data_IF_735458982810
#
_entry.id   IF_735458982810
#
_cell.length_a   1.000
_cell.length_b   1.000
_cell.length_c   1.000
_cell.angle_alpha   90.00
_cell.angle_beta   90.00
_cell.angle_gamma   90.00
#
_symmetry.space_group_name_H-M   'P 1'
#
loop_
_entity.id
_entity.type
_entity.pdbx_description
1 polymer ?
#
# COMPACT_ATOMS: atom_id res chain seq x y z
N UNK A 1 -2.75 -47.24 -53.62
CA UNK A 1 -2.33 -46.08 -52.86
C UNK A 1 -2.70 -44.90 -53.40
N UNK A 2 -4.08 -44.50 -53.62
CA UNK A 2 -5.02 -43.71 -52.38
C UNK A 2 -4.45 -41.97 -52.56
N UNK A 3 -5.01 -41.31 -53.33
CA UNK A 3 -5.19 -40.10 -53.23
C UNK A 3 -6.29 -39.80 -52.23
N UNK A 4 -5.66 -38.35 -51.63
CA UNK A 4 -6.26 -38.22 -50.56
C UNK A 4 -6.58 -36.40 -50.45
N UNK A 5 -8.53 -36.68 -50.42
CA UNK A 5 -8.92 -34.96 -50.30
C UNK A 5 -9.17 -35.17 -49.37
N UNK A 6 -8.21 -33.63 -49.18
CA UNK A 6 -8.69 -33.07 -47.69
C UNK A 6 -9.82 -31.64 -48.13
N UNK A 7 -11.23 -32.26 -47.03
CA UNK A 7 -12.19 -31.61 -47.13
C UNK A 7 -11.79 -30.04 -46.06
N UNK A 8 -12.16 -29.02 -45.95
CA UNK A 8 -11.99 -28.08 -45.26
C UNK A 8 -13.63 -27.89 -44.51
N UNK A 9 -13.05 -27.99 -43.21
CA UNK A 9 -14.19 -28.21 -42.44
C UNK A 9 -14.60 -26.88 -41.98
N UNK A 10 -15.65 -26.12 -42.91
CA UNK A 10 -16.42 -24.69 -42.79
C UNK A 10 -17.10 -24.50 -41.38
N UNK A 11 -16.55 -24.01 -39.99
CA UNK A 11 -17.40 -23.55 -38.89
C UNK A 11 -17.56 -21.99 -39.02
N UNK A 12 -18.83 -21.89 -39.09
CA UNK A 12 -19.54 -20.58 -38.53
C UNK A 12 -20.66 -21.31 -38.13
N UNK A 13 -21.78 -20.91 -37.19
CA UNK A 13 -22.73 -20.42 -37.04
C UNK A 13 -22.89 -19.24 -35.97
N UNK A 14 -22.53 -19.07 -34.90
CA UNK A 14 -22.95 -17.92 -33.80
C UNK A 14 -22.88 -16.48 -33.15
N UNK A 15 -22.35 -15.97 -34.32
CA UNK A 15 -22.31 -14.49 -34.40
C UNK A 15 -24.07 -13.68 -33.87
N UNK A 16 -24.46 -14.70 -34.29
CA UNK A 16 -26.50 -13.69 -34.46
C UNK A 16 -26.65 -14.49 -32.89
N UNK A 17 -26.29 -15.41 -32.16
CA UNK A 17 -27.05 -15.35 -30.84
C UNK A 17 -25.97 -14.51 -29.53
N UNK A 18 -24.50 -14.08 -30.04
CA UNK A 18 -23.69 -13.54 -29.15
C UNK A 18 -24.29 -12.14 -28.97
N UNK A 19 -24.99 -11.63 -30.37
CA UNK A 19 -25.18 -10.41 -30.55
C UNK A 19 -26.45 -9.99 -29.34
N UNK A 20 -27.56 -11.25 -29.62
CA UNK A 20 -28.98 -11.37 -29.33
C UNK A 20 -28.36 -11.32 -27.92
N UNK A 21 -27.24 -12.03 -27.07
CA UNK A 21 -27.26 -12.14 -25.72
C UNK A 21 -26.65 -10.76 -25.55
N UNK A 22 -26.05 -10.11 -25.75
CA UNK A 22 -25.67 -8.81 -25.89
C UNK A 22 -26.51 -7.51 -25.52
N UNK A 23 -27.28 -7.56 -26.58
CA UNK A 23 -28.80 -6.71 -26.70
C UNK A 23 -29.45 -6.93 -25.39
N UNK A 24 -29.47 -8.02 -24.83
CA UNK A 24 -30.52 -8.59 -23.96
C UNK A 24 -30.07 -7.80 -22.76
N UNK A 25 -28.48 -7.71 -22.48
CA UNK A 25 -28.17 -7.51 -21.40
C UNK A 25 -27.43 -5.78 -21.48
N UNK A 26 -27.66 -4.90 -22.25
CA UNK A 26 -27.68 -3.86 -22.86
C UNK A 26 -28.89 -3.14 -21.89
N UNK A 27 -30.26 -3.89 -22.34
CA UNK A 27 -31.71 -3.81 -22.25
C UNK A 27 -31.69 -3.54 -20.71
N UNK A 28 -31.19 -4.91 -20.27
CA UNK A 28 -31.44 -5.07 -18.46
C UNK A 28 -30.94 -4.15 -17.94
N UNK A 29 -29.56 -3.87 -17.96
CA UNK A 29 -28.93 -2.73 -17.51
C UNK A 29 -29.70 -0.87 -17.50
N UNK A 30 -29.89 -0.83 -18.74
CA UNK A 30 -30.74 0.49 -19.04
C UNK A 30 -32.18 0.68 -18.12
N UNK A 31 -32.66 -0.61 -18.25
CA UNK A 31 -33.88 -0.52 -17.57
C UNK A 31 -33.52 -0.68 -15.56
N UNK A 32 -32.62 -1.38 -15.14
CA UNK A 32 -32.28 -0.92 -13.81
C UNK A 32 -31.82 0.80 -13.59
N UNK A 33 -30.49 0.91 -14.44
CA UNK A 33 -30.82 2.77 -14.26
C UNK A 33 -31.94 3.39 -14.16
N UNK A 34 -32.91 3.40 -15.10
CA UNK A 34 -34.27 3.89 -15.09
C UNK A 34 -34.44 4.23 -13.32
N UNK A 35 -34.98 2.50 -13.00
CA UNK A 35 -35.46 2.23 -11.89
C UNK A 35 -34.69 2.99 -10.34
N UNK A 36 -33.60 3.13 -10.63
CA UNK A 36 -32.40 3.64 -9.62
C UNK A 36 -32.78 5.03 -9.55
N UNK A 37 -32.73 6.30 -10.79
CA UNK A 37 -33.12 7.49 -11.10
C UNK A 37 -34.53 7.69 -10.37
N UNK A 38 -35.74 6.78 -10.35
CA UNK A 38 -37.30 7.24 -10.16
C UNK A 38 -36.82 6.85 -8.15
N UNK A 39 -35.96 6.19 -7.88
CA UNK A 39 -36.21 6.40 -6.15
C UNK A 39 -35.55 7.06 -5.48
N UNK A 40 -34.52 8.54 -6.43
CA UNK A 40 -33.86 9.38 -5.50
C UNK A 40 -34.76 10.64 -5.68
N UNK A 41 -35.94 10.19 -5.94
CA UNK A 41 -37.06 11.91 -6.47
C UNK A 41 -38.66 12.23 -5.60
N UNK A 42 -38.31 11.28 -4.33
CA UNK A 42 -39.23 11.61 -3.52
C UNK A 42 -39.05 12.08 -2.29
N UNK A 43 -39.38 13.58 -1.66
CA UNK A 43 -39.33 14.49 -0.72
C UNK A 43 -40.35 13.65 0.63
N UNK A 44 -39.34 13.45 1.83
CA UNK A 44 -40.01 13.44 3.16
C UNK A 44 -40.73 14.32 4.01
N UNK A 45 -42.04 14.44 4.20
CA UNK A 45 -42.51 15.77 5.17
C UNK A 45 -42.07 15.60 6.52
N UNK A 46 -41.89 17.07 7.37
CA UNK A 46 -41.88 17.86 8.30
C UNK A 46 -41.03 17.17 9.36
N UNK A 47 -40.56 18.63 9.83
CA UNK A 47 -40.53 18.83 11.14
C UNK A 47 -40.00 20.82 11.19
N UNK A 48 -40.59 21.23 11.63
CA UNK A 48 -40.72 22.67 11.91
C UNK A 48 -40.02 23.56 12.77
N UNK A 49 -39.43 24.61 12.50
CA UNK A 49 -38.94 26.16 13.43
C UNK A 49 -38.21 25.73 14.39
N UNK A 50 -37.22 26.79 14.42
CA UNK A 50 -36.17 27.11 15.50
C UNK A 50 -34.74 27.94 15.19
N UNK A 51 -34.89 29.65 15.36
CA UNK A 51 -33.94 30.31 14.75
C UNK A 51 -32.37 30.60 15.33
N UNK A 52 -31.46 30.91 14.75
CA UNK A 52 -30.11 31.49 15.21
C UNK A 52 -28.81 31.53 14.36
N UNK A 53 -28.13 32.52 13.91
CA UNK A 53 -26.95 32.84 13.23
C UNK A 53 -25.45 32.39 13.51
N UNK A 54 -25.26 32.06 12.01
CA UNK A 54 -24.12 30.95 12.23
C UNK A 54 -22.78 31.41 13.19
N UNK A 55 -22.24 29.90 13.53
CA UNK A 55 -20.61 30.17 13.79
C UNK A 55 -20.04 28.74 13.18
N UNK A 56 -18.70 28.76 12.59
CA UNK A 56 -18.09 28.25 11.59
C UNK A 56 -16.70 27.68 13.03
N UNK A 57 -16.81 25.84 12.56
CA UNK A 57 -16.06 25.19 13.06
C UNK A 57 -16.80 23.75 13.17
N UNK A 58 -16.52 22.95 12.89
CA UNK A 58 -16.94 21.32 13.43
C UNK A 58 -16.73 20.46 12.38
N UNK A 59 -15.80 19.50 12.66
CA UNK A 59 -15.76 17.95 12.22
C UNK A 59 -16.22 17.37 11.76
N UNK A 60 -16.20 16.75 10.73
CA UNK A 60 -17.10 15.68 10.01
C UNK A 60 -16.34 14.26 9.94
N UNK A 61 -17.01 13.57 11.34
CA UNK A 61 -16.48 12.04 11.78
C UNK A 61 -16.64 11.08 10.77
N UNK A 62 -15.28 10.34 10.65
CA UNK A 62 -15.80 9.25 9.61
C UNK A 62 -16.51 7.79 9.98
N UNK A 63 -18.10 7.89 11.09
CA UNK A 63 -18.96 6.91 11.50
C UNK A 63 -19.87 6.61 9.98
N UNK A 64 -19.49 7.73 8.87
CA UNK A 64 -21.25 7.16 8.60
C UNK A 64 -21.04 6.64 7.05
N UNK A 65 -19.86 5.35 7.43
CA UNK A 65 -19.75 3.91 6.77
C UNK A 65 -19.69 2.79 7.28
N UNK A 66 -20.19 3.00 8.27
CA UNK A 66 -21.05 2.15 9.20
C UNK A 66 -22.45 1.51 8.88
N UNK A 67 -23.25 2.01 7.91
CA UNK A 67 -24.55 1.71 8.04
C UNK A 67 -25.49 1.57 6.61
N UNK A 68 -24.83 0.69 5.79
CA UNK A 68 -25.79 0.45 4.46
C UNK A 68 -26.84 -1.21 5.15
N UNK A 69 -28.01 -1.44 5.28
CA UNK A 69 -29.11 -2.20 5.19
C UNK A 69 -28.63 -3.62 5.72
N UNK A 70 -29.62 -4.59 6.36
CA UNK A 70 -29.68 -5.81 6.24
C UNK A 70 -31.51 -6.23 5.57
N UNK A 71 -31.01 -7.38 4.92
CA UNK A 71 -32.86 -7.65 4.31
C UNK A 71 -32.33 -8.15 2.81
N UNK A 72 -32.47 -9.43 2.31
CA UNK A 72 -33.41 -10.85 2.27
C UNK A 72 -32.82 -11.74 1.22
N UNK A 73 -33.01 -12.95 1.34
CA UNK A 73 -33.57 -13.96 1.91
C UNK A 73 -32.70 -15.31 1.95
N UNK A 74 -33.18 -16.23 2.90
CA UNK A 74 -32.34 -17.17 2.83
C UNK A 74 -32.85 -18.55 1.48
N UNK A 75 -31.79 -19.00 1.15
CA UNK A 75 -31.60 -20.17 -0.07
C UNK A 75 -30.75 -21.63 0.44
N UNK A 76 -31.54 -22.37 0.83
CA UNK A 76 -30.69 -23.33 1.35
C UNK A 76 -29.63 -24.19 0.17
N UNK A 77 -28.58 -23.94 0.16
CA UNK A 77 -27.61 -25.09 -0.61
C UNK A 77 -26.39 -26.26 0.16
N UNK A 78 -27.22 -27.21 -0.02
CA UNK A 78 -25.91 -27.84 1.08
C UNK A 78 -24.76 -28.76 0.63
N UNK A 79 -23.81 -28.40 1.49
CA UNK A 79 -22.21 -28.09 1.76
C UNK A 79 -22.07 -29.56 1.11
N UNK A 80 -21.09 -29.88 0.07
CA UNK A 80 -20.35 -30.52 -0.46
C UNK A 80 -19.28 -31.70 0.62
N UNK A 81 -19.23 -32.34 1.36
CA UNK A 81 -18.57 -32.83 2.16
C UNK A 81 -17.50 -32.94 1.59
N UNK A 82 -16.16 -32.28 2.26
CA UNK A 82 -14.99 -32.15 2.05
C UNK A 82 -13.97 -32.66 3.01
N UNK A 83 -13.16 -33.94 2.28
CA UNK A 83 -11.96 -34.35 2.98
C UNK A 83 -11.22 -33.29 4.35
N UNK A 84 -11.03 -34.11 5.00
CA UNK A 84 -10.25 -33.52 6.65
C UNK A 84 -9.10 -33.87 5.95
N UNK A 85 -8.20 -32.76 5.17
CA UNK A 85 -6.95 -32.69 5.67
C UNK A 85 -6.99 -31.09 6.17
N UNK A 86 -6.91 -31.08 7.45
CA UNK A 86 -6.62 -30.20 8.54
C UNK A 86 -5.44 -29.69 8.43
N UNK A 87 -5.20 -28.54 7.82
CA UNK A 87 -4.47 -27.62 7.43
C UNK A 87 -4.06 -27.05 8.77
N UNK A 88 -2.50 -27.72 9.29
CA UNK A 88 -2.53 -27.26 10.30
C UNK A 88 -2.51 -25.99 11.10
N UNK A 89 -2.95 -25.65 12.09
CA UNK A 89 -3.62 -24.51 12.85
C UNK A 89 -2.18 -23.61 12.65
N UNK A 90 -2.08 -22.55 12.54
CA UNK A 90 -0.89 -21.13 11.84
C UNK A 90 -0.01 -21.44 13.22
N UNK A 91 -0.22 -21.20 14.43
CA UNK A 91 -0.07 -21.18 15.56
C UNK A 91 0.83 -22.51 16.33
N UNK A 92 0.70 -23.71 15.17
CA UNK A 92 1.67 -25.15 16.14
C UNK A 92 2.74 -25.20 16.63
N UNK A 93 3.43 -24.21 16.05
CA UNK A 93 4.86 -23.63 16.63
C UNK A 93 4.73 -22.93 17.68
N UNK A 94 4.46 -22.30 17.97
CA UNK A 94 4.17 -21.28 19.15
C UNK A 94 3.51 -21.98 20.27
N UNK A 95 3.03 -23.30 19.98
CA UNK A 95 1.80 -24.21 21.19
C UNK A 95 3.17 -24.84 21.32
N UNK A 96 4.93 -25.10 20.31
CA UNK A 96 5.96 -25.39 21.33
C UNK A 96 7.09 -24.62 21.22
N UNK A 97 5.96 -23.24 21.74
CA UNK A 97 7.43 -22.34 22.24
C UNK A 97 8.13 -22.00 21.30
N UNK A 98 7.84 -22.54 20.15
CA UNK A 98 9.04 -22.05 18.77
C UNK A 98 9.73 -21.07 18.24
N UNK A 99 10.62 -20.34 18.70
CA UNK A 99 10.90 -19.14 18.00
C UNK A 99 11.90 -18.82 17.66
N UNK A 100 12.12 -17.84 17.00
CA UNK A 100 13.82 -17.76 16.32
C UNK A 100 14.30 -15.99 16.61
N UNK A 101 15.77 -16.03 16.49
CA UNK A 101 16.12 -14.29 15.72
C UNK A 101 16.47 -14.22 14.63
N UNK A 102 16.54 -13.14 14.45
CA UNK A 102 16.92 -12.50 13.19
C UNK A 102 17.45 -11.27 13.25
N UNK A 103 18.39 -10.52 12.25
CA UNK A 103 19.24 -9.28 12.36
C UNK A 103 18.28 -8.44 11.15
N UNK A 104 17.50 -7.39 11.96
CA UNK A 104 17.17 -6.13 10.98
C UNK A 104 18.21 -5.03 11.24
N UNK A 105 18.77 -4.41 10.24
CA UNK A 105 19.67 -3.63 10.24
C UNK A 105 20.87 -3.80 11.59
N UNK A 106 20.22 -3.19 12.43
CA UNK A 106 21.57 -3.44 13.36
C UNK A 106 20.75 -3.83 15.05
N UNK A 107 19.67 -4.35 14.62
CA UNK A 107 19.20 -4.88 15.67
C UNK A 107 18.46 -6.29 15.35
N UNK A 108 18.56 -6.95 17.06
CA UNK A 108 18.22 -8.07 16.74
C UNK A 108 16.70 -8.58 16.91
N UNK A 109 15.71 -9.22 16.85
CA UNK A 109 14.63 -9.42 16.56
C UNK A 109 13.86 -10.66 16.86
N UNK A 110 12.70 -10.69 17.60
CA UNK A 110 12.86 -12.47 18.12
C UNK A 110 11.01 -12.47 16.62
N UNK A 111 11.38 -13.53 16.03
CA UNK A 111 9.93 -13.95 15.19
C UNK A 111 9.20 -15.29 15.77
N UNK A 112 8.49 -15.69 15.15
CA UNK A 112 7.24 -16.70 15.28
C UNK A 112 7.18 -17.14 14.39
N UNK A 113 7.22 -18.63 14.31
CA UNK A 113 6.64 -19.26 13.08
C UNK A 113 5.26 -19.41 12.56
N UNK A 114 5.08 -19.02 11.34
CA UNK A 114 3.48 -19.48 11.01
C UNK A 114 3.47 -20.51 9.40
N UNK A 115 2.79 -21.98 9.87
CA UNK A 115 3.75 -22.82 8.29
C UNK A 115 4.49 -22.39 7.60
N UNK A 116 5.86 -22.39 8.12
CA UNK A 116 7.00 -22.42 8.01
C UNK A 116 7.35 -21.01 7.92
N UNK A 117 6.51 -20.13 7.25
CA UNK A 117 7.34 -18.58 7.52
C UNK A 117 7.43 -17.91 8.49
N UNK A 118 8.28 -17.08 8.79
CA UNK A 118 8.46 -16.42 9.05
C UNK A 118 7.32 -14.96 9.84
N UNK A 119 7.30 -14.47 11.37
CA UNK A 119 6.23 -13.48 11.27
C UNK A 119 7.13 -12.58 12.71
N UNK A 120 6.73 -11.35 12.25
CA UNK A 120 7.24 -10.57 13.87
C UNK A 120 6.31 -9.85 14.13
N UNK A 121 6.28 -9.52 15.38
CA UNK A 121 5.33 -8.65 15.87
C UNK A 121 5.43 -7.00 15.33
N UNK A 122 4.27 -6.43 14.77
CA UNK A 122 4.05 -5.34 14.54
C UNK A 122 4.87 -4.10 15.80
N UNK A 123 4.42 -4.08 16.95
CA UNK A 123 5.16 -3.87 18.01
C UNK A 123 5.94 -3.55 18.66
N UNK A 124 6.82 -4.60 18.15
CA UNK A 124 8.33 -4.82 18.33
C UNK A 124 9.04 -4.29 17.20
N UNK A 125 8.65 -4.24 15.87
CA UNK A 125 9.41 -3.36 14.67
C UNK A 125 9.34 -2.59 15.28
N UNK A 126 8.42 -2.09 15.49
CA UNK A 126 7.70 -0.33 15.57
C UNK A 126 8.97 0.32 16.61
N UNK A 127 8.93 -0.24 17.62
CA UNK A 127 9.54 0.21 19.37
C UNK A 127 11.37 0.30 18.59
N UNK A 128 11.68 -1.10 18.31
CA UNK A 128 13.27 -1.09 17.80
C UNK A 128 13.80 -0.29 16.68
N UNK A 129 12.66 -0.65 15.66
CA UNK A 129 13.21 -0.37 14.29
C UNK A 129 12.68 0.81 13.49
N UNK A 130 11.27 1.05 14.09
CA UNK A 130 10.80 2.69 12.89
C UNK A 130 10.66 3.54 14.25
N UNK A 131 10.73 3.68 15.20
CA UNK A 131 10.61 4.73 15.96
C UNK A 131 11.77 5.93 15.71
N UNK A 132 13.01 5.61 14.88
CA UNK A 132 13.73 6.84 14.29
C UNK A 132 13.45 7.25 13.40
N UNK A 133 12.45 6.64 12.36
CA UNK A 133 11.87 7.40 11.60
C UNK A 133 10.82 8.24 11.74
N UNK A 134 9.82 7.45 12.17
CA UNK A 134 8.48 7.84 12.43
C UNK A 134 8.64 9.63 12.83
N UNK A 135 9.07 9.67 13.61
CA UNK A 135 9.13 11.00 14.55
C UNK A 135 9.77 11.81 13.57
N UNK A 136 10.04 11.92 12.05
CA UNK A 136 10.56 12.33 11.43
C UNK A 136 9.89 12.38 10.15
N UNK A 137 9.33 11.77 9.99
CA UNK A 137 8.71 11.05 8.10
C UNK A 137 6.94 11.35 8.37
N UNK A 138 6.64 11.69 7.74
CA UNK A 138 4.88 12.06 7.57
C UNK A 138 4.50 10.65 7.33
N UNK A 139 3.12 10.80 7.90
CA UNK A 139 2.33 9.33 7.56
C UNK A 139 2.18 9.11 6.13
N UNK A 140 2.41 10.03 4.99
CA UNK A 140 1.87 10.07 3.29
C UNK A 140 3.05 9.20 3.14
N UNK A 141 4.21 9.09 3.52
CA UNK A 141 5.10 7.89 3.20
C UNK A 141 4.65 6.76 3.14
N UNK A 142 3.86 6.01 4.59
CA UNK A 142 3.40 4.97 4.47
C UNK A 142 2.51 4.27 3.76
N UNK A 143 1.57 5.46 3.27
CA UNK A 143 0.57 4.73 1.92
C UNK A 143 1.34 4.46 0.57
N UNK A 144 2.94 4.65 0.79
CA UNK A 144 3.05 4.17 -0.54
C UNK A 144 3.34 2.72 -0.56
N UNK A 145 3.07 2.24 0.38
CA UNK A 145 3.50 0.79 0.63
C UNK A 145 1.94 -0.10 0.99
N UNK A 146 2.23 -1.26 0.54
CA UNK A 146 0.68 -2.06 0.97
C UNK A 146 1.31 -3.44 1.83
N UNK A 147 1.08 -3.53 3.01
CA UNK A 147 2.33 -4.58 3.64
C UNK A 147 1.09 -5.29 4.26
N UNK A 148 0.18 -6.87 4.08
CA UNK A 148 0.00 -7.72 5.01
C UNK A 148 0.39 -8.30 6.08
N UNK A 149 -0.88 -7.34 7.15
CA UNK A 149 -0.68 -7.60 8.54
C UNK A 149 -1.77 -8.69 8.87
N UNK A 150 -1.82 -9.30 10.12
CA UNK A 150 -2.70 -10.14 10.46
C UNK A 150 -2.62 -10.42 12.28
N UNK A 151 -3.99 -10.59 12.47
CA UNK A 151 -4.07 -10.58 13.94
C UNK A 151 -3.12 -11.87 14.70
N UNK A 152 -2.57 -11.65 15.70
CA UNK A 152 -2.13 -12.57 16.15
C UNK A 152 -2.84 -14.00 17.14
N UNK A 153 -3.04 -15.02 17.24
CA UNK A 153 -3.80 -16.15 18.01
C UNK A 153 -3.47 -15.58 19.61
N UNK A 154 -4.34 -16.01 20.69
CA UNK A 154 -4.30 -16.63 21.88
C UNK A 154 -2.79 -17.17 22.24
N UNK A 155 -2.67 -18.47 21.42
CA UNK A 155 -1.29 -19.01 21.62
C UNK A 155 -0.07 -17.93 21.24
N UNK A 156 0.10 -17.57 20.62
CA UNK A 156 0.97 -16.44 19.69
C UNK A 156 0.94 -15.38 20.82
N UNK A 157 0.14 -14.84 21.45
CA UNK A 157 0.08 -13.73 22.46
C UNK A 157 0.85 -14.28 23.47
N UNK A 158 1.08 -15.35 23.80
CA UNK A 158 1.34 -15.86 25.20
C UNK A 158 2.48 -16.34 25.19
N UNK A 159 3.60 -16.52 23.75
CA UNK A 159 4.63 -16.76 23.37
C UNK A 159 5.43 -15.30 23.35
N UNK A 160 4.75 -14.77 22.79
CA UNK A 160 5.57 -12.95 22.68
C UNK A 160 5.75 -12.36 23.67
N UNK A 161 4.78 -12.96 24.66
CA UNK A 161 4.53 -12.20 26.63
C UNK A 161 5.56 -12.53 27.03
N UNK A 162 6.06 -13.71 26.79
CA UNK A 162 7.23 -14.77 27.59
C UNK A 162 8.36 -14.55 26.46
N UNK A 163 8.59 -14.14 25.55
CA UNK A 163 9.68 -13.65 24.46
C UNK A 163 10.21 -12.07 25.71
N UNK A 164 9.10 -11.39 25.38
CA UNK A 164 9.43 -9.85 26.22
C UNK A 164 9.84 -10.35 27.24
N UNK A 165 9.11 -10.92 28.28
CA UNK A 165 9.50 -10.82 29.46
C UNK A 165 10.43 -11.44 29.90
N UNK A 166 11.14 -12.56 29.06
CA UNK A 166 12.22 -13.69 29.69
C UNK A 166 13.49 -13.64 28.78
N UNK A 167 13.28 -13.25 27.97
CA UNK A 167 14.21 -12.92 26.54
C UNK A 167 14.76 -11.52 26.02
N UNK A 168 13.95 -10.57 26.25
CA UNK A 168 14.06 -9.20 26.07
C UNK A 168 13.86 -8.21 27.21
N UNK A 169 13.65 -8.66 28.58
CA UNK A 169 13.70 -7.56 29.99
C UNK A 169 12.49 -6.78 30.01
N UNK A 170 11.14 -6.97 29.04
CA UNK A 170 10.24 -6.20 28.93
C UNK A 170 10.34 -4.77 27.48
N UNK A 171 11.38 -4.89 26.80
CA UNK A 171 12.08 -4.06 26.08
C UNK A 171 10.73 -3.41 25.19
N UNK A 172 9.81 -3.86 25.36
CA UNK A 172 8.74 -4.04 23.92
C UNK A 172 7.50 -3.85 24.52
N UNK A 173 7.68 -3.11 25.49
CA UNK A 173 6.54 -2.40 26.70
C UNK A 173 5.98 -3.40 27.66
N UNK A 174 4.98 -2.69 28.66
CA UNK A 174 4.68 -3.18 30.08
C UNK A 174 3.25 -3.97 29.63
N UNK A 175 2.46 -3.80 28.67
CA UNK A 175 1.42 -4.14 28.16
C UNK A 175 1.47 -5.55 27.25
N UNK A 176 0.49 -6.74 28.09
CA UNK A 176 1.01 -7.48 27.17
C UNK A 176 0.59 -7.77 25.77
N UNK A 177 0.81 -8.47 25.00
CA UNK A 177 0.62 -8.58 23.64
C UNK A 177 -0.70 -9.50 23.57
N UNK A 178 -1.78 -9.38 23.42
CA UNK A 178 -3.57 -9.56 22.93
C UNK A 178 -3.69 -10.18 21.48
N UNK A 179 -4.76 -10.79 21.10
CA UNK A 179 -5.43 -10.59 20.08
C UNK A 179 -5.25 -9.71 19.19
N UNK A 180 -4.87 -8.42 19.64
CA UNK A 180 -5.43 -7.14 19.39
C UNK A 180 -4.18 -6.58 18.36
N UNK A 181 -3.59 -7.15 18.86
CA UNK A 181 -2.18 -6.90 18.20
C UNK A 181 -1.58 -7.52 16.76
N UNK A 182 -0.65 -7.30 16.05
CA UNK A 182 -0.36 -7.50 14.85
C UNK A 182 0.82 -8.21 14.40
N UNK A 183 0.89 -9.11 13.61
CA UNK A 183 2.45 -9.92 12.95
C UNK A 183 1.89 -9.84 11.29
N UNK A 184 3.28 -9.66 11.00
CA UNK A 184 3.82 -9.15 9.32
C UNK A 184 4.77 -10.74 9.09
N UNK A 185 5.03 -10.23 7.87
CA UNK A 185 6.33 -11.69 7.53
C UNK A 185 7.51 -10.28 7.85
N UNK A 186 8.30 -11.35 8.11
CA UNK A 186 9.64 -10.80 8.97
C UNK A 186 10.64 -10.00 7.43
N UNK A 187 10.30 -10.37 6.22
CA UNK A 187 10.77 -10.42 4.90
C UNK A 187 10.26 -8.39 4.51
N UNK A 188 8.76 -8.55 4.59
CA UNK A 188 7.99 -7.61 4.36
C UNK A 188 8.66 -6.45 5.86
N UNK A 189 9.07 -6.58 6.69
CA UNK A 189 9.23 -5.69 7.87
C UNK A 189 10.84 -5.31 7.52
N UNK A 190 11.30 -6.32 7.01
CA UNK A 190 12.76 -5.86 6.79
C UNK A 190 12.50 -4.99 5.08
N UNK A 191 12.02 -5.30 4.16
CA UNK A 191 11.92 -4.46 3.42
C UNK A 191 11.21 -3.27 3.59
N UNK A 192 10.16 -3.18 4.16
CA UNK A 192 9.31 -1.64 4.86
C UNK A 192 10.71 -0.82 5.60
N UNK A 193 11.59 -1.65 6.58
CA UNK A 193 12.58 -0.73 7.62
C UNK A 193 13.37 -0.07 6.39
N UNK A 194 13.73 -1.11 5.25
CA UNK A 194 14.73 -0.50 4.24
C UNK A 194 14.30 0.83 3.30
N UNK A 195 13.11 0.55 2.75
CA UNK A 195 12.40 1.69 2.21
C UNK A 195 12.03 2.99 3.23
N UNK A 196 11.73 3.15 4.39
CA UNK A 196 12.07 4.02 5.26
C UNK A 196 13.24 4.79 5.61
N UNK A 197 14.40 3.91 5.83
CA UNK A 197 16.01 4.58 5.67
C UNK A 197 16.27 4.99 4.53
N UNK A 198 15.46 4.67 3.21
CA UNK A 198 15.76 5.32 1.91
C UNK A 198 15.36 6.56 1.99
N UNK A 199 13.63 6.58 2.07
CA UNK A 199 12.99 7.94 2.09
C UNK A 199 13.64 8.69 3.40
N UNK A 200 14.25 8.41 4.45
CA UNK A 200 14.27 9.40 5.61
C UNK A 200 16.19 10.31 4.64
N UNK A 201 17.07 9.08 4.50
CA UNK A 201 18.13 10.09 3.99
C UNK A 201 17.82 10.49 2.45
N UNK A 202 16.98 10.23 1.69
CA UNK A 202 16.90 11.45 0.63
C UNK A 202 16.20 12.50 0.90
N UNK A 203 15.63 12.39 1.98
CA UNK A 203 15.07 13.50 2.44
C UNK A 203 16.02 14.63 2.62
N UNK A 204 16.85 13.85 4.26
CA UNK A 204 17.69 14.82 4.66
C UNK A 204 18.68 15.60 4.00
N UNK A 205 19.38 14.32 2.73
CA UNK A 205 20.68 14.40 2.56
C UNK A 205 20.79 15.47 1.05
N UNK A 206 19.39 14.70 0.50
CA UNK A 206 19.22 15.01 -0.94
C UNK A 206 20.16 14.99 -1.81
N UNK A 207 20.99 13.45 -1.73
CA UNK A 207 21.92 13.00 -2.65
C UNK A 207 21.35 12.05 -3.81
N UNK A 208 21.74 11.61 -4.77
CA UNK A 208 21.98 10.67 -5.65
C UNK A 208 23.00 10.24 -5.85
N UNK A 209 22.63 8.95 -5.97
CA UNK A 209 24.26 8.26 -6.33
C UNK A 209 23.78 7.18 -7.27
N UNK A 210 24.33 6.48 -8.03
CA UNK A 210 24.19 5.36 -8.99
C UNK A 210 23.59 4.23 -8.19
N UNK A 211 23.64 3.93 -7.06
CA UNK A 211 23.04 2.76 -6.50
C UNK A 211 21.65 3.15 -5.81
N UNK A 212 21.07 4.18 -6.03
CA UNK A 212 20.16 4.48 -5.47
C UNK A 212 18.83 3.54 -6.27
N UNK A 213 17.61 3.23 -5.19
CA UNK A 213 16.88 2.48 -5.48
C UNK A 213 15.58 3.18 -6.37
N UNK A 214 15.53 4.77 -6.23
CA UNK A 214 14.88 5.85 -7.02
C UNK A 214 15.38 6.92 -7.12
N UNK A 215 15.07 8.38 -7.72
CA UNK A 215 15.32 9.52 -7.99
C UNK A 215 14.67 10.18 -9.05
N UNK A 216 15.27 11.56 -9.54
CA UNK A 216 14.46 12.09 -10.50
C UNK A 216 15.32 12.41 -11.64
N UNK A 217 15.08 11.86 -12.89
CA UNK A 217 15.82 12.15 -13.83
C UNK A 217 15.78 13.60 -14.42
N UNK A 218 16.32 14.63 -14.89
CA UNK A 218 15.78 15.97 -15.53
C UNK A 218 16.13 15.81 -16.90
N UNK A 219 15.11 16.18 -17.77
CA UNK A 219 15.69 16.13 -19.34
C UNK A 219 15.72 17.55 -19.64
N UNK A 220 16.36 17.62 -20.31
CA UNK A 220 16.46 18.60 -21.54
C UNK A 220 16.55 19.70 -20.24
N UNK A 221 16.74 19.93 -19.12
CA UNK A 221 17.10 21.35 -18.19
C UNK A 221 15.66 21.58 -17.63
N UNK A 222 14.46 21.12 -18.12
CA UNK A 222 13.28 21.81 -18.30
C UNK A 222 12.49 20.93 -17.35
N UNK A 223 12.04 19.25 -17.99
CA UNK A 223 11.26 18.37 -17.59
C UNK A 223 12.12 17.42 -16.12
N UNK A 224 11.03 16.91 -15.11
CA UNK A 224 11.76 16.18 -13.95
C UNK A 224 10.98 15.14 -14.18
N UNK A 225 11.31 14.03 -14.00
CA UNK A 225 10.36 12.89 -14.31
C UNK A 225 11.20 11.15 -12.92
N UNK A 226 10.06 11.24 -12.30
CA UNK A 226 10.43 10.47 -11.18
C UNK A 226 10.75 8.69 -11.70
N UNK A 227 11.95 8.28 -10.98
CA UNK A 227 12.41 7.02 -11.43
C UNK A 227 12.72 6.19 -10.49
N UNK A 228 11.96 4.83 -10.73
CA UNK A 228 12.59 3.79 -9.32
C UNK A 228 13.32 2.63 -10.36
N UNK A 229 14.25 1.91 -9.06
CA UNK A 229 15.20 1.20 -10.49
C UNK A 229 14.83 -0.40 -9.70
N UNK A 230 14.86 -1.23 -10.84
CA UNK A 230 14.20 -2.75 -11.05
C UNK A 230 15.47 -3.00 -11.95
N UNK A 231 15.93 -4.45 -11.00
CA UNK A 231 16.59 -5.44 -12.03
C UNK A 231 17.77 -4.27 -12.43
N UNK A 232 18.20 -3.10 -11.94
CA UNK A 232 19.48 -2.37 -12.54
C UNK A 232 19.29 -1.40 -13.48
N UNK A 233 17.62 -1.66 -13.92
CA UNK A 233 17.37 -0.95 -14.90
C UNK A 233 16.67 0.33 -14.17
N UNK A 234 16.48 1.58 -14.77
CA UNK A 234 15.24 2.48 -14.40
C UNK A 234 14.34 2.90 -14.76
N UNK A 235 13.59 2.48 -14.79
CA UNK A 235 11.77 2.88 -14.75
C UNK A 235 11.43 4.00 -14.80
N UNK A 236 10.60 5.04 -15.81
CA UNK A 236 9.83 6.12 -15.62
C UNK A 236 8.11 6.08 -15.45
N UNK A 237 7.58 6.62 -14.99
CA UNK A 237 5.65 6.45 -15.13
C UNK A 237 5.43 7.08 -16.63
N UNK A 238 4.83 5.86 -16.99
CA UNK A 238 4.31 6.26 -19.07
C UNK A 238 3.57 7.23 -18.72
N UNK A 239 2.44 7.89 -17.65
CA UNK A 239 1.66 9.10 -17.85
C UNK A 239 2.51 10.68 -17.96
N UNK A 240 3.99 10.04 -18.10
CA UNK A 240 4.67 11.57 -18.29
C UNK A 240 4.95 11.88 -19.69
N UNK A 241 4.41 11.18 -20.72
CA UNK A 241 4.82 10.58 -22.14
C UNK A 241 3.48 10.43 -22.69
N UNK A 242 2.36 11.02 -22.20
CA UNK A 242 1.14 11.42 -22.74
C UNK A 242 1.08 12.23 -24.18
N UNK A 243 1.05 11.86 -25.14
CA UNK A 243 1.27 12.86 -26.56
C UNK A 243 1.60 11.89 -27.72
N UNK A 244 1.55 10.82 -28.26
CA UNK A 244 2.79 10.66 -29.62
C UNK A 244 2.79 9.09 -29.16
N UNK A 245 2.30 8.37 -28.42
CA UNK A 245 2.83 6.70 -28.50
C UNK A 245 1.88 5.43 -28.14
N UNK A 246 1.12 5.07 -29.40
CA UNK A 246 0.64 4.08 -28.89
C UNK A 246 1.83 3.03 -29.03
N UNK A 247 2.72 3.12 -29.83
CA UNK A 247 4.19 2.74 -29.79
C UNK A 247 4.57 2.09 -28.31
N UNK A 248 5.11 3.20 -27.19
CA UNK A 248 5.20 3.18 -26.06
C UNK A 248 4.33 2.05 -24.82
N UNK A 249 3.32 2.52 -25.41
CA UNK A 249 2.01 1.78 -24.39
C UNK A 249 2.17 0.11 -24.77
N UNK A 250 2.96 -0.61 -26.30
CA UNK A 250 2.84 -1.76 -26.35
C UNK A 250 4.17 -2.11 -25.74
N UNK A 251 5.45 -1.28 -25.38
CA UNK A 251 6.63 -1.62 -24.83
C UNK A 251 6.37 -1.25 -22.89
N UNK A 252 5.54 -0.99 -22.65
CA UNK A 252 5.17 -0.87 -21.57
C UNK A 252 4.99 -1.43 -20.21
N UNK A 253 5.93 -1.45 -19.10
CA UNK A 253 5.50 -2.75 -17.94
C UNK A 253 4.55 -2.07 -16.83
N UNK A 254 3.91 -3.12 -16.46
CA UNK A 254 3.26 -2.94 -14.74
C UNK A 254 4.57 -3.05 -13.92
N UNK A 255 4.47 -2.41 -13.23
CA UNK A 255 5.51 -1.74 -11.93
C UNK A 255 4.80 -2.49 -10.58
N UNK A 256 5.21 -3.22 -9.93
CA UNK A 256 3.76 -3.38 -8.37
C UNK A 256 5.23 -3.48 -7.50
N UNK A 257 4.59 -4.17 -6.48
CA UNK A 257 5.12 -4.06 -4.98
C UNK A 257 6.20 -3.12 -4.50
N UNK A 258 7.78 -3.51 -4.10
CA UNK A 258 8.49 -2.75 -3.50
C UNK A 258 8.70 -1.23 -4.33
N UNK A 259 9.38 -2.32 -5.77
CA UNK A 259 9.90 -1.15 -6.69
C UNK A 259 8.94 -0.12 -7.04
N UNK A 260 7.42 -0.33 -6.69
CA UNK A 260 6.74 0.78 -6.65
C UNK A 260 6.33 1.47 -5.55
N UNK A 261 6.69 1.29 -4.67
CA UNK A 261 6.62 2.28 -3.30
C UNK A 261 7.93 2.87 -3.67
N UNK A 262 9.05 2.99 -3.94
CA UNK A 262 9.90 4.12 -4.24
C UNK A 262 9.49 4.72 -5.22
N UNK A 263 8.90 4.42 -6.53
CA UNK A 263 8.51 5.50 -7.32
C UNK A 263 6.92 6.30 -6.54
N UNK A 264 6.09 5.76 -6.14
CA UNK A 264 5.37 6.30 -5.26
C UNK A 264 6.35 7.42 -4.49
N UNK A 265 6.77 6.71 -3.70
CA UNK A 265 7.28 8.17 -2.65
C UNK A 265 8.38 9.02 -4.34
N UNK A 266 8.60 8.87 -4.79
CA UNK A 266 9.17 9.99 -5.98
C UNK A 266 7.81 11.33 -5.89
N UNK A 267 6.65 10.32 -6.44
CA UNK A 267 5.86 11.06 -6.61
C UNK A 267 5.24 12.05 -5.93
N UNK A 268 5.39 11.40 -4.39
CA UNK A 268 4.90 12.70 -3.43
C UNK A 268 5.66 13.00 -2.98
N UNK A 269 7.50 12.81 -3.45
CA UNK A 269 7.82 14.01 -3.21
C UNK A 269 7.94 15.54 -4.23
N UNK A 270 7.51 14.86 -5.40
CA UNK A 270 7.13 15.95 -6.60
C UNK A 270 6.06 16.81 -5.87
N UNK A 271 4.79 16.37 -5.31
CA UNK A 271 3.92 17.06 -5.61
C UNK A 271 2.80 16.19 -6.48
N UNK A 272 2.71 15.29 -7.30
CA UNK A 272 1.69 14.70 -7.62
C UNK A 272 0.59 14.26 -7.30
N UNK A 273 -0.17 14.42 -8.04
CA UNK A 273 -1.76 14.56 -7.68
C UNK A 273 -1.41 12.74 -7.27
N UNK A 274 -2.43 12.05 -6.06
CA UNK A 274 -2.37 10.77 -5.91
C UNK A 274 -3.45 10.16 -7.38
N UNK A 275 -4.09 10.20 -7.45
CA UNK A 275 -4.99 9.67 -8.74
C UNK A 275 -4.46 8.91 -9.88
N UNK A 276 -2.86 9.55 -10.05
CA UNK A 276 -2.37 9.13 -11.02
C UNK A 276 -1.28 8.35 -10.87
N UNK A 277 -0.98 7.49 -9.58
CA UNK A 277 -0.50 6.38 -9.27
C UNK A 277 -1.10 5.74 -7.96
N UNK A 278 -2.38 5.93 -7.35
CA UNK A 278 -2.68 5.35 -6.05
C UNK A 278 -2.70 3.98 -6.24
N UNK A 279 -3.26 3.64 -7.79
CA UNK A 279 -3.29 1.97 -8.37
C UNK A 279 -2.36 1.10 -7.63
N UNK A 280 -2.63 -0.20 -7.44
CA UNK A 280 -1.44 -1.03 -7.06
C UNK A 280 -0.37 -1.62 -7.97
N UNK A 281 -0.68 -1.18 -9.29
CA UNK A 281 0.38 -0.98 -10.22
C UNK A 281 0.55 -0.18 -11.04
N UNK A 282 1.54 0.30 -11.78
CA UNK A 282 1.70 1.59 -12.39
C UNK A 282 2.50 0.99 -13.93
N UNK A 283 2.14 1.98 -15.14
CA UNK A 283 2.20 1.28 -16.27
C UNK A 283 3.70 2.00 -16.03
N UNK A 284 4.85 1.61 -17.02
CA UNK A 284 6.02 2.13 -16.71
C UNK A 284 6.82 2.06 -17.81
N UNK A 285 7.68 2.64 -18.48
CA UNK A 285 9.05 2.55 -19.44
C UNK A 285 10.22 2.65 -19.15
N UNK A 286 11.25 1.80 -19.90
CA UNK A 286 12.24 1.95 -19.33
C UNK A 286 13.30 3.31 -19.48
N UNK A 287 13.88 3.50 -18.92
CA UNK A 287 14.50 5.19 -19.48
C UNK A 287 15.48 4.76 -20.68
N UNK A 288 15.72 3.43 -20.97
CA UNK A 288 16.73 2.92 -22.07
C UNK A 288 15.76 3.07 -23.36
N UNK A 289 14.87 2.94 -23.39
CA UNK A 289 13.76 2.91 -24.15
C UNK A 289 12.87 4.45 -24.69
N UNK A 290 12.86 4.78 -23.21
CA UNK A 290 12.32 5.97 -23.57
C UNK A 290 12.83 7.53 -24.16
N UNK A 291 14.47 7.23 -23.50
CA UNK A 291 15.78 7.53 -24.52
C UNK A 291 15.75 7.84 -26.21
N UNK A 292 15.04 6.73 -26.70
CA UNK A 292 15.19 6.97 -28.21
C UNK A 292 14.10 7.70 -28.69
N UNK A 293 13.46 7.85 -28.30
CA UNK A 293 11.50 8.81 -28.51
C UNK A 293 12.08 10.17 -28.21
N UNK A 294 13.87 10.56 -27.80
CA UNK A 294 13.70 12.02 -27.61
C UNK A 294 14.45 12.15 -29.18
N UNK A 295 14.69 13.61 -29.74
CA UNK A 295 15.89 14.05 -30.44
C UNK A 295 17.18 13.95 -30.10
N UNK A 296 18.47 13.58 -30.72
CA UNK A 296 20.14 13.46 -30.36
C UNK A 296 20.02 14.59 -30.29
N UNK A 297 21.09 14.46 -28.99
CA UNK A 297 21.32 15.86 -28.19
C UNK A 297 20.46 15.86 -26.76
N UNK A 298 19.24 15.43 -26.39
CA UNK A 298 18.43 15.80 -25.45
C UNK A 298 19.38 15.17 -24.26
N UNK A 299 19.84 16.03 -23.39
CA UNK A 299 20.51 15.85 -21.92
C UNK A 299 19.53 14.75 -21.15
N UNK A 300 19.97 14.32 -20.08
CA UNK A 300 19.08 13.44 -19.04
C UNK A 300 20.37 13.07 -17.96
N UNK A 301 20.07 13.58 -16.70
CA UNK A 301 20.78 14.56 -15.45
C UNK A 301 20.05 13.85 -14.54
N UNK A 302 20.70 13.20 -13.52
CA UNK A 302 20.38 12.81 -11.97
C UNK A 302 20.19 14.01 -11.50
N UNK A 303 18.81 14.07 -11.14
CA UNK A 303 18.42 15.29 -10.26
C UNK A 303 17.84 14.65 -9.24
N UNK A 304 18.04 15.85 -8.24
CA UNK A 304 16.83 15.86 -6.64
C UNK A 304 16.57 17.35 -6.61
N UNK A 305 15.20 17.74 -6.03
CA UNK A 305 14.67 18.68 -6.13
C UNK A 305 15.23 19.34 -4.60
N UNK A 306 15.82 20.72 -4.91
CA UNK A 306 16.49 21.41 -3.82
C UNK A 306 15.52 21.71 -2.89
N UNK A 307 14.44 22.03 -2.84
CA UNK A 307 13.02 22.92 -2.27
C UNK A 307 12.54 21.37 -1.33
N UNK A 308 12.72 19.98 -1.40
CA UNK A 308 12.25 18.95 -0.35
C UNK A 308 12.01 19.23 0.78
N UNK A 309 12.85 20.03 1.17
CA UNK A 309 13.01 20.73 2.85
C UNK A 309 11.55 21.48 3.08
N UNK A 310 10.89 21.97 2.23
CA UNK A 310 9.52 22.17 2.18
C UNK A 310 8.70 21.42 2.37
N UNK A 311 9.51 20.52 1.39
CA UNK A 311 8.31 18.97 1.60
C UNK A 311 7.25 18.54 2.81
N UNK A 312 6.07 19.02 2.73
CA UNK A 312 4.96 18.02 4.05
C UNK A 312 5.23 16.71 4.52
N UNK A 313 6.62 15.89 3.88
CA UNK A 313 6.80 14.52 3.86
C UNK A 313 7.88 14.67 5.11
N UNK A 314 8.08 15.91 5.82
CA UNK A 314 9.52 15.51 6.67
C UNK A 314 8.31 16.67 7.72
N UNK A 315 8.33 15.74 8.94
CA UNK A 315 7.88 16.22 10.37
C UNK A 315 8.67 17.44 10.86
N UNK A 316 8.61 18.72 10.90
CA UNK A 316 9.51 19.58 11.18
C UNK A 316 9.76 19.84 12.56
N UNK A 317 10.73 18.97 13.17
CA UNK A 317 10.70 19.52 14.87
C UNK A 317 10.93 20.78 15.07
N UNK A 318 9.83 21.93 14.53
CA UNK A 318 10.20 22.75 15.05
C UNK A 318 9.43 22.92 16.41
N UNK A 319 9.94 22.21 17.36
CA UNK A 319 9.14 22.41 19.05
C UNK A 319 10.16 21.96 19.50
N UNK A 320 10.77 20.77 19.36
CA UNK A 320 11.46 20.16 21.01
C UNK A 320 13.21 20.18 21.11
N UNK A 321 13.99 21.34 20.22
CA UNK A 321 15.21 21.72 20.56
C UNK A 321 15.17 22.67 21.84
N UNK A 322 14.21 23.54 22.32
CA UNK A 322 13.98 24.26 23.34
C UNK A 322 13.38 23.83 24.18
N UNK A 323 12.66 22.80 24.32
CA UNK A 323 12.37 22.10 25.48
C UNK A 323 13.06 20.81 26.24
N UNK A 324 14.35 20.25 25.40
CA UNK A 324 14.76 19.33 26.17
C UNK A 324 16.19 20.00 27.47
N UNK A 325 15.94 21.11 27.40
CA UNK A 325 16.60 21.56 28.32
C UNK A 325 15.93 22.24 29.91
N UNK A 326 14.82 21.22 30.12
CA UNK A 326 13.92 21.77 30.83
C UNK A 326 13.00 20.28 31.43
N UNK A 327 13.53 20.05 32.58
CA UNK A 327 12.71 19.14 33.19
C UNK A 327 11.75 17.73 32.78
N UNK A 328 11.92 16.25 33.23
CA UNK A 328 11.18 15.52 34.19
C UNK A 328 9.34 15.08 33.46
N UNK A 329 9.40 14.10 33.44
CA UNK A 329 8.04 13.04 34.03
C UNK A 329 7.20 13.76 34.25
N UNK A 330 6.61 13.75 33.36
CA UNK A 330 4.64 13.12 33.07
C UNK A 330 4.11 12.81 32.21
N UNK A 331 3.18 11.49 32.26
CA UNK A 331 2.09 10.85 30.92
C UNK A 331 1.58 11.82 30.78
N UNK A 332 1.71 11.74 29.27
CA UNK A 332 0.59 12.22 28.37
C UNK A 332 1.19 11.91 26.96
N UNK A 333 1.73 10.53 26.13
CA UNK A 333 2.37 10.48 24.71
C UNK A 333 0.81 10.27 24.01
N UNK A 334 -0.27 11.00 23.37
CA UNK A 334 -1.22 10.90 22.70
C UNK A 334 -0.47 9.75 21.26
N UNK A 335 -0.99 8.51 21.90
CA UNK A 335 -0.62 7.48 20.92
C UNK A 335 -1.58 7.46 19.76
N UNK A 336 -0.91 7.87 18.52
CA UNK A 336 -1.69 7.74 17.43
C UNK A 336 -1.66 6.58 17.10
N UNK A 337 -3.13 6.01 16.79
CA UNK A 337 -3.03 4.48 16.36
C UNK A 337 -2.58 4.20 14.98
N UNK A 338 -1.26 4.11 14.65
CA UNK A 338 -0.48 3.02 13.71
C UNK A 338 -1.10 1.89 12.98
N UNK A 339 -1.92 1.24 13.83
CA UNK A 339 -2.97 0.31 13.47
C UNK A 339 -3.69 0.29 11.71
N UNK A 340 -3.26 1.89 11.70
CA UNK A 340 -3.93 2.01 10.38
C UNK A 340 -3.50 1.38 8.80
N UNK A 341 -2.06 1.46 9.44
CA UNK A 341 -0.79 1.18 7.68
C UNK A 341 -0.63 -0.45 7.47
N UNK A 342 -1.05 -1.46 8.76
CA UNK A 342 -1.16 -2.74 8.35
C UNK A 342 -2.37 -3.62 8.14
N UNK A 343 -3.01 -2.95 7.24
CA UNK A 343 -4.56 -3.45 6.85
C UNK A 343 -4.24 -4.62 5.81
#
# INVERSE_FOLDING_TARGET
>A
MTDGLVTVKTERPDEAEIRELAAKMVEANKAKALAASVAAARPQPGAMLGAGPPTVGGQMGILNFLSRKPGAPQTTDQRPVSDDKKTPAPDEASWKGHFGWDQLGKCHIPYIYRSSEKYVAVRMVEIKLLNKYLNYLHADIYSCTCIRSYYITEVESRLLNEINNRHCDGQFGREPFTQKDLVVRLSDAGEFYNFLDVCYNKLLRGTTNNKDKCGFIRINKESVVPYTVRDCQKFVPLFYFEGETDNLKLKADQLKGWDLSYLKFCCKVQGIRNELFASETCSVISLTDIKSYFPPGTEFEEYWPNKVVDSQLLISAKGELYLKLNFNETSNKKLFPIKAFWY
#
